data_IF_849486401951
#
_entry.id   IF_849486401951
#
_cell.length_a   1.000
_cell.length_b   1.000
_cell.length_c   1.000
_cell.angle_alpha   90.00
_cell.angle_beta   90.00
_cell.angle_gamma   90.00
#
_symmetry.space_group_name_H-M   'P 1'
#
loop_
_entity.id
_entity.type
_entity.pdbx_description
1 polymer ?
#
# COMPACT_ATOMS: atom_id res chain seq x y z
N UNK A 1 -17.35 -14.04 -4.63
CA UNK A 1 -16.91 -13.65 -5.81
C UNK A 1 -16.13 -14.97 -5.89
N UNK A 2 -17.03 -15.64 -6.71
CA UNK A 2 -16.59 -17.09 -7.62
C UNK A 2 -17.43 -17.33 -8.84
N UNK A 3 -18.56 -15.95 -9.40
CA UNK A 3 -19.76 -16.98 -10.28
C UNK A 3 -18.54 -16.87 -12.09
N UNK A 4 -17.75 -16.54 -12.30
CA UNK A 4 -17.27 -16.19 -13.72
C UNK A 4 -15.93 -16.29 -13.84
N UNK A 5 -15.11 -16.98 -13.19
CA UNK A 5 -13.66 -16.86 -13.40
C UNK A 5 -13.89 -18.43 -14.13
N UNK A 6 -12.90 -18.57 -15.01
CA UNK A 6 -12.55 -20.06 -15.74
C UNK A 6 -11.95 -20.96 -15.32
N UNK A 7 -10.93 -20.25 -14.30
CA UNK A 7 -10.18 -20.87 -13.54
C UNK A 7 -9.52 -20.31 -12.04
N UNK A 8 -9.02 -20.73 -10.88
CA UNK A 8 -8.78 -20.26 -9.71
C UNK A 8 -7.58 -19.39 -10.22
N UNK A 9 -7.47 -18.31 -9.52
CA UNK A 9 -6.19 -17.64 -9.48
C UNK A 9 -5.15 -18.66 -8.36
N UNK A 10 -3.83 -17.93 -8.92
CA UNK A 10 -2.99 -18.67 -8.55
C UNK A 10 -2.89 -18.55 -7.04
N UNK A 11 -2.32 -19.71 -6.15
CA UNK A 11 -2.03 -19.28 -4.78
C UNK A 11 -0.88 -17.87 -4.18
N UNK A 12 -0.14 -17.33 -5.08
CA UNK A 12 0.77 -15.98 -4.65
C UNK A 12 -0.61 -15.40 -4.35
N UNK A 13 -1.41 -14.85 -5.47
CA UNK A 13 -2.50 -13.93 -6.04
C UNK A 13 -3.20 -13.90 -4.59
N UNK A 14 -3.73 -15.14 -4.45
CA UNK A 14 -4.58 -15.13 -3.67
C UNK A 14 -3.85 -14.63 -1.79
N UNK A 15 -2.61 -15.38 -1.47
CA UNK A 15 -1.80 -14.93 -0.63
C UNK A 15 -1.83 -13.49 -0.13
N UNK A 16 -1.09 -12.47 -1.34
CA UNK A 16 -1.04 -11.62 -1.35
C UNK A 16 -2.23 -10.64 -1.22
N UNK A 17 -3.23 -10.64 -1.84
CA UNK A 17 -4.75 -10.41 -1.69
C UNK A 17 -5.19 -10.39 -0.73
N UNK A 18 -5.10 -11.57 0.54
CA UNK A 18 -5.62 -11.46 2.18
C UNK A 18 -4.27 -11.14 2.82
N UNK A 19 -3.31 -10.81 2.32
CA UNK A 19 -2.26 -10.01 3.42
C UNK A 19 -2.84 -8.31 3.23
N UNK A 20 -3.09 -7.69 2.30
CA UNK A 20 -3.14 -6.64 1.56
C UNK A 20 -4.53 -6.31 2.14
N UNK A 21 -5.75 -7.48 2.09
CA UNK A 21 -6.97 -6.89 2.40
C UNK A 21 -6.81 -6.72 4.34
N UNK A 22 -6.04 -7.67 5.01
CA UNK A 22 -5.90 -8.19 6.27
C UNK A 22 -5.48 -6.54 6.78
N UNK A 23 -4.52 -6.62 6.50
CA UNK A 23 -3.63 -4.36 6.52
C UNK A 23 -4.99 -3.97 6.12
N UNK A 24 -5.44 -3.60 5.44
CA UNK A 24 -6.70 -2.88 5.31
C UNK A 24 -7.45 -3.08 6.48
N UNK A 25 -8.05 -3.95 6.95
CA UNK A 25 -9.14 -4.27 7.75
C UNK A 25 -8.88 -4.07 8.89
N UNK A 26 -7.76 -4.63 9.66
CA UNK A 26 -6.92 -3.78 10.27
C UNK A 26 -7.20 -2.24 11.11
N UNK A 27 -6.42 -1.79 10.51
CA UNK A 27 -6.56 -0.10 9.78
C UNK A 27 -7.88 0.56 10.01
N UNK A 28 -9.08 -0.24 9.51
CA UNK A 28 -10.20 0.50 9.51
C UNK A 28 -10.51 0.04 10.95
N UNK A 29 -10.49 -1.38 11.51
CA UNK A 29 -11.06 -1.82 12.92
C UNK A 29 -10.30 -1.04 13.90
N UNK A 30 -9.19 -0.31 13.70
CA UNK A 30 -8.55 0.04 15.19
C UNK A 30 -9.02 2.28 14.55
N UNK A 31 -9.65 2.24 13.54
CA UNK A 31 -9.79 3.79 12.92
C UNK A 31 -8.54 4.87 13.05
N UNK A 32 -7.56 3.84 12.57
CA UNK A 32 -6.14 4.77 12.02
C UNK A 32 -6.49 4.98 11.04
N UNK A 33 -5.84 6.47 10.80
CA UNK A 33 -5.63 7.37 9.57
C UNK A 33 -4.89 7.19 9.04
N UNK A 34 -4.42 6.55 7.86
CA UNK A 34 -3.02 6.27 7.03
C UNK A 34 -3.15 7.25 5.59
N UNK A 35 -1.78 7.62 5.66
CA UNK A 35 -1.55 8.66 4.52
C UNK A 35 -1.01 7.08 3.58
N UNK A 36 -2.40 7.02 2.94
CA UNK A 36 -1.64 6.29 1.83
C UNK A 36 -1.19 6.20 0.67
N UNK A 37 -1.29 7.66 0.27
CA UNK A 37 -0.72 8.11 -1.03
C UNK A 37 0.81 8.23 -0.73
N UNK A 38 1.08 9.08 0.21
CA UNK A 38 2.51 9.04 0.92
C UNK A 38 3.06 7.53 0.34
N UNK A 39 2.53 7.04 1.38
CA UNK A 39 2.78 5.62 1.40
C UNK A 39 3.16 4.55 0.43
N UNK A 40 2.38 4.58 -0.48
CA UNK A 40 2.89 4.42 -1.70
C UNK A 40 4.02 4.77 -3.05
N UNK A 41 3.53 5.98 -2.79
CA UNK A 41 5.14 6.75 -3.51
C UNK A 41 6.39 6.51 -3.12
N UNK A 42 6.78 6.62 -1.92
CA UNK A 42 7.61 6.10 -1.73
C UNK A 42 8.00 4.68 -1.32
N UNK A 43 7.00 3.55 -1.53
CA UNK A 43 7.49 2.38 -2.03
C UNK A 43 7.53 2.54 -2.92
N UNK A 44 7.06 2.88 -3.98
CA UNK A 44 6.96 2.50 -5.91
C UNK A 44 8.35 3.43 -5.86
N UNK A 45 8.62 4.23 -5.79
CA UNK A 45 9.89 5.11 -5.43
C UNK A 45 11.23 4.73 -5.15
N UNK A 46 11.47 3.57 -3.96
CA UNK A 46 12.13 2.81 -3.62
C UNK A 46 12.27 1.28 -4.22
N UNK A 47 11.31 1.06 -4.94
CA UNK A 47 11.04 -0.24 -5.82
C UNK A 47 11.78 -0.25 -6.65
N UNK A 48 12.96 -1.51 -6.39
CA UNK A 48 13.76 -2.26 -7.52
C UNK A 48 13.68 -3.61 -8.19
N UNK A 49 12.85 -4.25 -8.80
CA UNK A 49 13.29 -5.39 -9.49
C UNK A 49 14.38 -6.23 -9.17
N UNK A 50 14.25 -7.52 -8.26
CA UNK A 50 15.38 -8.16 -8.45
C UNK A 50 16.26 -7.75 -7.49
N UNK A 51 16.46 -7.11 -6.69
CA UNK A 51 16.91 -6.19 -5.08
C UNK A 51 16.27 -7.64 -4.42
N UNK A 52 16.57 -8.23 -3.38
CA UNK A 52 16.42 -8.50 -1.81
C UNK A 52 16.66 -8.18 -0.84
N UNK A 53 15.76 -6.70 -0.72
CA UNK A 53 15.79 -5.83 0.26
C UNK A 53 15.27 -4.78 0.41
N UNK A 54 14.03 -4.44 1.50
CA UNK A 54 13.10 -3.56 1.61
C UNK A 54 13.68 -3.03 2.85
N UNK A 55 14.21 -1.60 3.22
CA UNK A 55 14.54 -0.81 4.07
C UNK A 55 12.84 -0.60 4.57
N UNK A 56 13.20 -0.52 5.73
CA UNK A 56 12.12 0.18 6.90
C UNK A 56 10.67 1.34 6.14
N UNK A 57 9.98 1.39 5.83
CA UNK A 57 9.92 2.79 5.44
C UNK A 57 8.81 3.47 6.91
N UNK A 58 9.57 4.44 7.40
CA UNK A 58 8.94 5.23 8.41
C UNK A 58 7.66 5.68 8.24
N UNK A 59 6.36 5.34 8.70
CA UNK A 59 4.91 6.15 7.85
C UNK A 59 4.63 7.28 8.45
N UNK A 60 5.56 7.84 9.91
CA UNK A 60 5.14 8.88 11.03
C UNK A 60 6.09 9.89 9.87
N UNK A 61 7.02 9.99 9.37
CA UNK A 61 7.69 10.88 8.62
C UNK A 61 6.67 11.43 7.92
N UNK A 62 6.27 12.80 7.77
CA UNK A 62 5.51 13.31 7.09
C UNK A 62 6.51 13.85 5.63
N UNK A 63 5.54 13.62 4.17
CA UNK A 63 6.70 14.45 3.07
C UNK A 63 6.32 15.71 2.87
N UNK A 64 7.79 16.51 3.00
CA UNK A 64 7.63 17.68 2.47
C UNK A 64 6.87 18.38 1.36
N UNK A 65 6.24 17.70 0.77
CA UNK A 65 5.24 18.24 -0.38
C UNK A 65 4.35 18.43 -0.33
N UNK A 66 3.81 18.29 1.28
CA UNK A 66 2.09 18.65 1.95
C UNK A 66 2.12 20.42 1.70
N UNK A 67 3.11 21.14 0.74
CA UNK A 67 3.27 22.62 0.87
C UNK A 67 2.93 23.34 -0.08
N UNK A 68 3.08 22.23 -1.38
CA UNK A 68 2.96 23.21 -2.60
C UNK A 68 1.23 23.04 -3.34
N UNK A 69 0.87 22.32 -3.17
CA UNK A 69 -0.87 22.44 -3.41
C UNK A 69 -1.61 23.26 -2.81
N UNK A 70 -1.01 24.07 -1.57
CA UNK A 70 -2.03 25.12 -0.84
C UNK A 70 -1.70 26.81 -1.08
N UNK A 71 -0.90 26.90 -2.52
CA UNK A 71 -0.09 27.82 -2.64
C UNK A 71 -1.27 28.57 -3.96
N UNK A 72 -2.08 27.68 -4.33
CA UNK A 72 -3.15 28.32 -5.42
C UNK A 72 -4.53 27.63 -5.28
N UNK A 73 -4.63 28.40 -3.97
CA UNK A 73 -6.38 29.12 -4.00
C UNK A 73 -6.48 30.41 -3.40
#
# INVERSE_FOLDING_TARGET
MLEHRLKSPPEEVYSLHRKLSGSYLLAAKLKATVSCGQLFERIYDSYKFGEEGFEDINIDEGSPRGEEQNRIA
#
